data_IF_288601132696
#
_entry.id   IF_288601132696
#
_cell.length_a   1.000
_cell.length_b   1.000
_cell.length_c   1.000
_cell.angle_alpha   90.00
_cell.angle_beta   90.00
_cell.angle_gamma   90.00
#
_symmetry.space_group_name_H-M   'P 1'
#
loop_
_entity.id
_entity.type
_entity.pdbx_description
1 polymer ?
#
# COMPACT_ATOMS: atom_id res chain seq x y z
N UNK A 1 29.50 -12.96 -35.57
CA UNK A 1 29.45 -11.45 -36.52
C UNK A 1 29.22 -10.77 -35.29
N UNK A 2 30.40 -9.53 -35.39
CA UNK A 2 30.33 -8.85 -34.04
C UNK A 2 29.35 -7.47 -35.04
N UNK A 3 28.29 -7.24 -34.70
CA UNK A 3 27.21 -5.89 -35.29
C UNK A 3 28.18 -4.84 -34.50
N UNK A 4 29.23 -4.21 -35.42
CA UNK A 4 29.33 -2.70 -34.97
C UNK A 4 28.57 -1.21 -34.95
N UNK A 5 28.57 -0.74 -33.87
CA UNK A 5 27.43 0.45 -33.67
C UNK A 5 28.37 1.73 -33.39
N UNK A 6 28.98 1.60 -34.65
CA UNK A 6 30.39 2.87 -34.84
C UNK A 6 29.50 3.94 -35.80
N UNK A 7 28.49 4.46 -36.49
CA UNK A 7 28.47 4.55 -37.70
C UNK A 7 26.86 5.24 -37.41
N UNK A 8 26.62 6.62 -36.48
CA UNK A 8 25.35 7.45 -36.82
C UNK A 8 25.61 8.51 -36.35
N UNK A 9 26.33 9.31 -36.71
CA UNK A 9 26.61 10.53 -36.38
C UNK A 9 26.92 11.43 -37.68
N UNK A 10 25.52 11.68 -38.96
CA UNK A 10 25.55 13.07 -40.00
C UNK A 10 25.75 14.16 -39.63
N UNK A 11 26.37 15.05 -39.75
CA UNK A 11 26.02 16.59 -39.54
C UNK A 11 25.04 16.79 -40.52
N UNK A 12 23.52 16.32 -40.51
CA UNK A 12 21.93 17.17 -40.90
C UNK A 12 21.87 18.28 -40.72
N UNK A 13 21.71 19.41 -41.88
CA UNK A 13 21.03 20.42 -42.43
C UNK A 13 19.48 20.32 -41.82
N UNK A 14 19.16 21.08 -41.04
CA UNK A 14 17.56 20.62 -40.57
C UNK A 14 16.67 21.26 -41.64
N UNK A 15 15.99 20.11 -42.05
CA UNK A 15 14.73 20.07 -42.92
C UNK A 15 13.31 20.37 -41.72
N UNK A 16 12.70 21.31 -42.61
CA UNK A 16 11.56 20.93 -41.46
C UNK A 16 10.52 20.28 -41.24
N UNK A 17 10.83 19.26 -42.42
CA UNK A 17 10.20 17.97 -42.09
C UNK A 17 10.63 17.09 -41.43
N UNK A 18 11.60 17.12 -40.90
CA UNK A 18 12.54 16.20 -40.15
C UNK A 18 12.09 16.52 -38.90
N UNK A 19 12.23 17.86 -37.97
CA UNK A 19 11.43 18.32 -36.60
C UNK A 19 9.99 17.90 -36.84
N UNK A 20 9.06 17.80 -37.39
CA UNK A 20 7.60 17.27 -37.34
C UNK A 20 7.68 15.59 -37.31
N UNK A 21 8.34 14.85 -37.57
CA UNK A 21 8.76 13.74 -37.17
C UNK A 21 9.46 12.95 -36.01
N UNK A 22 10.35 14.18 -35.27
CA UNK A 22 11.29 13.26 -34.48
C UNK A 22 10.08 14.16 -33.36
N UNK A 23 9.52 15.46 -33.62
CA UNK A 23 8.38 15.98 -32.36
C UNK A 23 7.18 14.57 -32.49
N UNK A 24 7.01 13.85 -33.43
CA UNK A 24 5.71 13.04 -33.53
C UNK A 24 6.46 11.65 -32.56
N UNK A 25 7.52 11.04 -33.09
CA UNK A 25 8.54 10.25 -32.58
C UNK A 25 8.38 10.09 -31.06
N UNK A 26 8.79 11.80 -30.41
CA UNK A 26 8.89 12.22 -29.15
C UNK A 26 7.72 11.87 -28.06
N UNK A 27 6.55 12.37 -29.30
CA UNK A 27 5.13 12.03 -28.35
C UNK A 27 4.69 11.25 -28.49
N UNK A 28 4.75 9.66 -29.19
CA UNK A 28 4.95 8.62 -29.30
C UNK A 28 6.14 8.04 -28.37
N UNK A 29 7.16 8.12 -28.28
CA UNK A 29 7.96 7.27 -27.14
C UNK A 29 7.54 8.11 -25.25
N UNK A 30 6.77 9.23 -25.62
CA UNK A 30 6.16 10.06 -24.18
C UNK A 30 5.06 9.12 -24.00
N UNK A 31 4.42 8.08 -24.69
CA UNK A 31 3.24 7.56 -24.75
C UNK A 31 3.79 6.05 -23.95
N UNK A 32 5.11 5.78 -24.00
CA UNK A 32 5.39 4.63 -23.04
C UNK A 32 5.85 4.78 -22.14
N UNK A 33 4.37 4.48 -21.53
CA UNK A 33 4.22 4.34 -19.84
C UNK A 33 5.25 3.56 -19.04
N UNK A 34 6.37 3.49 -19.29
CA UNK A 34 7.27 2.83 -18.25
C UNK A 34 6.72 2.22 -17.44
N UNK A 35 6.18 0.77 -16.61
CA UNK A 35 5.47 -0.12 -15.86
C UNK A 35 6.41 0.15 -14.56
N UNK A 36 7.39 0.74 -14.25
CA UNK A 36 7.85 0.69 -13.19
C UNK A 36 9.36 1.70 -13.25
N UNK A 37 9.36 2.23 -12.06
CA UNK A 37 10.78 3.26 -11.30
C UNK A 37 11.20 2.67 -10.53
N UNK A 38 12.93 2.84 -10.64
CA UNK A 38 13.92 2.58 -9.53
C UNK A 38 14.37 3.75 -9.17
N UNK A 39 14.15 3.79 -7.24
CA UNK A 39 14.21 4.93 -6.20
C UNK A 39 16.01 5.34 -6.32
N UNK A 40 16.29 6.08 -6.96
CA UNK A 40 17.89 6.54 -6.96
C UNK A 40 18.49 7.39 -6.05
N UNK A 41 17.18 7.74 -4.96
CA UNK A 41 17.57 8.09 -3.60
C UNK A 41 17.11 7.28 -2.22
N UNK A 42 17.07 5.64 -2.84
CA UNK A 42 16.60 4.88 -1.60
C UNK A 42 17.85 4.67 -1.11
N UNK A 43 17.90 4.53 0.61
CA UNK A 43 19.00 4.68 1.44
C UNK A 43 19.12 3.96 2.22
N UNK A 44 20.03 2.92 2.34
CA UNK A 44 20.36 2.55 2.99
C UNK A 44 20.77 1.89 4.53
N UNK A 45 21.73 3.30 4.86
CA UNK A 45 21.93 3.73 5.98
C UNK A 45 20.54 4.47 6.61
N UNK A 46 19.33 4.91 5.94
CA UNK A 46 17.85 5.63 6.83
C UNK A 46 18.17 4.52 7.90
N UNK A 47 17.52 4.98 9.22
CA UNK A 47 16.75 4.14 10.38
C UNK A 47 15.54 4.40 10.25
N UNK A 48 14.24 4.27 9.70
CA UNK A 48 13.38 4.76 9.41
C UNK A 48 12.81 5.72 10.66
N UNK A 49 11.38 5.89 10.42
CA UNK A 49 10.79 6.74 11.42
C UNK A 49 10.09 6.67 12.59
N UNK A 50 10.48 5.66 13.04
CA UNK A 50 10.07 5.22 14.45
C UNK A 50 11.82 4.57 15.11
N UNK A 51 11.66 4.53 16.25
CA UNK A 51 12.57 3.96 17.04
C UNK A 51 12.36 2.94 17.74
N UNK A 52 12.98 2.37 18.49
CA UNK A 52 13.16 1.22 19.23
C UNK A 52 12.23 0.86 20.16
N UNK A 53 11.97 2.65 21.32
CA UNK A 53 10.79 2.65 22.19
C UNK A 53 8.92 2.72 21.11
N UNK A 54 9.10 3.20 20.32
CA UNK A 54 8.16 3.01 19.35
C UNK A 54 7.90 1.72 18.91
N UNK A 55 8.76 0.86 18.67
CA UNK A 55 8.08 -0.30 18.31
C UNK A 55 7.92 -1.30 19.40
N UNK A 56 8.64 -1.18 20.70
CA UNK A 56 8.11 -1.79 21.66
C UNK A 56 6.60 -1.45 22.10
N UNK A 57 6.41 -0.11 22.15
CA UNK A 57 5.08 0.48 22.90
C UNK A 57 4.22 -0.11 21.53
N UNK A 58 3.93 -0.63 20.29
CA UNK A 58 3.57 -1.08 19.58
C UNK A 58 3.25 -3.13 19.92
N UNK A 59 4.25 -2.92 19.67
CA UNK A 59 4.54 -4.77 20.40
C UNK A 59 3.78 -5.01 22.02
N UNK A 60 3.85 -4.00 22.81
CA UNK A 60 2.84 -4.35 23.92
C UNK A 60 1.69 -3.96 23.75
N UNK A 61 1.39 -2.80 22.94
CA UNK A 61 -0.44 -2.51 23.00
C UNK A 61 -0.94 -4.25 22.05
N UNK A 62 -0.30 -4.58 21.00
CA UNK A 62 -0.78 -6.40 20.41
C UNK A 62 -0.49 -7.04 21.32
N UNK A 63 -0.31 -7.02 22.83
CA UNK A 63 0.09 -8.30 23.35
C UNK A 63 -0.93 -9.27 23.54
N UNK A 64 -0.89 -10.19 23.38
CA UNK A 64 -2.05 -10.99 23.43
C UNK A 64 -2.89 -11.24 22.35
N UNK A 65 -2.42 -10.17 21.31
CA UNK A 65 -3.82 -10.55 20.07
C UNK A 65 -3.50 -11.71 19.31
N UNK A 66 -4.15 -12.27 18.63
CA UNK A 66 -4.07 -13.18 17.60
C UNK A 66 -3.10 -12.73 16.56
N UNK A 67 -2.17 -13.53 16.37
CA UNK A 67 -1.61 -13.28 14.51
C UNK A 67 -2.38 -13.86 13.40
N UNK A 68 -2.32 -13.07 12.29
CA UNK A 68 -2.61 -13.30 11.24
C UNK A 68 -1.78 -14.82 10.62
N UNK A 69 -1.70 -15.57 9.47
CA UNK A 69 -1.49 -16.84 9.34
C UNK A 69 -0.44 -16.17 8.08
N UNK A 70 1.09 -16.66 8.43
CA UNK A 70 2.11 -16.74 7.29
C UNK A 70 1.70 -17.60 6.35
N UNK A 71 1.35 -17.74 4.77
CA UNK A 71 1.07 -18.92 4.36
C UNK A 71 2.46 -18.59 3.39
N UNK A 72 2.65 -20.17 3.14
CA UNK A 72 3.55 -20.11 2.25
C UNK A 72 3.25 -20.95 1.05
N UNK A 73 3.24 -20.39 -0.31
CA UNK A 73 2.91 -20.67 -1.34
C UNK A 73 4.24 -21.82 -2.29
N UNK A 74 4.27 -23.21 -1.89
CA UNK A 74 5.21 -23.89 -2.44
C UNK A 74 5.23 -23.94 -4.00
N UNK A 75 4.46 -24.30 -4.12
CA UNK A 75 4.23 -25.06 -5.73
C UNK A 75 4.13 -24.13 -6.48
N UNK A 76 3.69 -23.10 -6.38
CA UNK A 76 3.68 -21.52 -6.75
C UNK A 76 4.68 -20.75 -7.06
N UNK A 77 5.71 -21.14 -5.90
CA UNK A 77 7.06 -20.84 -5.98
C UNK A 77 7.94 -21.34 -7.26
N UNK A 78 7.60 -22.67 -7.07
CA UNK A 78 8.57 -23.94 -8.12
C UNK A 78 8.38 -23.30 -9.28
N UNK A 79 6.78 -23.00 -9.69
CA UNK A 79 6.02 -22.72 -11.21
C UNK A 79 7.14 -21.65 -11.67
N UNK A 80 6.91 -20.48 -10.36
CA UNK A 80 7.72 -19.13 -10.92
C UNK A 80 8.98 -19.39 -10.66
N UNK A 81 10.09 -20.14 -9.94
CA UNK A 81 11.51 -20.58 -10.01
C UNK A 81 11.93 -19.63 -9.52
N UNK A 82 11.13 -19.74 -7.93
CA UNK A 82 11.70 -18.79 -6.73
C UNK A 82 12.18 -19.54 -5.40
N UNK A 83 12.54 -19.51 -4.74
CA UNK A 83 13.14 -20.45 -3.49
C UNK A 83 12.14 -20.24 -2.74
N UNK A 84 11.49 -19.23 -2.31
CA UNK A 84 9.98 -19.49 -1.63
C UNK A 84 8.94 -18.18 -2.27
N UNK A 85 7.87 -18.23 -1.88
CA UNK A 85 7.14 -17.15 -1.96
C UNK A 85 6.21 -17.67 -0.58
N UNK A 86 5.92 -16.76 -0.06
CA UNK A 86 5.23 -16.40 1.58
C UNK A 86 4.53 -15.26 1.52
N UNK A 87 3.45 -15.82 2.01
CA UNK A 87 2.07 -14.55 2.38
C UNK A 87 1.97 -14.09 3.41
N UNK A 88 2.09 -13.08 3.73
CA UNK A 88 1.24 -12.39 4.97
C UNK A 88 -0.08 -12.42 4.91
N UNK A 89 -0.85 -13.15 5.34
CA UNK A 89 -2.15 -13.20 5.25
C UNK A 89 -3.33 -12.24 5.57
N UNK A 90 -3.52 -11.15 5.37
CA UNK A 90 -4.29 -10.15 6.05
C UNK A 90 -6.03 -10.04 6.17
N UNK A 91 -6.49 -10.86 4.82
CA UNK A 91 -7.95 -10.98 4.27
C UNK A 91 -8.65 -11.13 5.49
N UNK A 92 -7.96 -11.42 6.72
CA UNK A 92 -8.97 -11.58 7.64
C UNK A 92 -8.65 -11.44 9.13
N UNK A 93 -8.46 -9.79 9.81
CA UNK A 93 -7.47 -9.15 10.59
C UNK A 93 -8.69 -8.97 11.91
N UNK A 94 -8.97 -9.77 12.95
CA UNK A 94 -9.80 -9.61 13.71
C UNK A 94 -11.33 -9.52 13.65
N UNK A 95 -11.72 -10.40 12.63
CA UNK A 95 -12.96 -10.47 12.10
C UNK A 95 -13.23 -9.53 11.08
N UNK A 96 -12.07 -8.51 10.53
CA UNK A 96 -12.21 -7.54 9.45
C UNK A 96 -11.41 -7.56 8.48
N UNK A 97 -12.02 -7.66 6.94
CA UNK A 97 -11.47 -8.35 5.70
C UNK A 97 -9.85 -7.45 5.24
N UNK A 98 -9.28 -7.04 6.78
CA UNK A 98 -8.47 -5.91 5.90
C UNK A 98 -7.19 -5.59 7.27
N UNK A 99 -6.26 -5.33 6.85
CA UNK A 99 -5.26 -4.96 8.00
C UNK A 99 -5.42 -3.59 8.66
N UNK A 100 -6.38 -2.87 8.19
CA UNK A 100 -6.37 -1.23 8.37
C UNK A 100 -6.63 -1.00 10.03
N UNK A 101 -7.31 -2.43 10.64
CA UNK A 101 -7.64 -2.22 12.29
C UNK A 101 -6.64 -2.34 12.94
N UNK A 102 -5.13 -3.06 12.57
CA UNK A 102 -4.15 -2.66 13.84
C UNK A 102 -3.42 -1.02 13.62
N UNK A 103 -3.94 -0.15 12.25
CA UNK A 103 -3.20 1.26 12.30
C UNK A 103 -4.77 1.80 13.50
N UNK A 104 -5.93 1.82 13.16
CA UNK A 104 -7.24 2.59 13.94
C UNK A 104 -7.13 2.13 15.55
N UNK A 105 -7.12 0.97 15.54
CA UNK A 105 -6.72 0.53 17.31
C UNK A 105 -5.64 1.02 18.08
N UNK A 106 -4.29 1.04 17.12
CA UNK A 106 -2.82 1.73 18.07
C UNK A 106 -3.15 2.73 18.16
N UNK A 107 -3.72 3.94 16.96
CA UNK A 107 -3.52 5.61 17.23
C UNK A 107 -4.98 5.49 18.21
N UNK A 108 -6.27 4.92 18.15
CA UNK A 108 -7.49 5.17 19.16
C UNK A 108 -6.61 4.78 20.57
N UNK A 109 -5.95 3.81 20.63
CA UNK A 109 -5.05 3.41 21.67
C UNK A 109 -4.21 4.60 22.88
N UNK A 110 -3.38 4.99 21.66
CA UNK A 110 -2.59 6.51 22.38
C UNK A 110 -3.84 7.17 22.53
N UNK A 111 -4.79 7.96 22.47
CA UNK A 111 -5.55 9.05 21.94
C UNK A 111 -6.65 8.59 23.55
N UNK A 112 -6.85 7.33 24.32
CA UNK A 112 -7.63 6.74 24.72
C UNK A 112 -6.75 6.91 26.27
N UNK A 113 -5.18 6.71 26.00
CA UNK A 113 -4.23 6.56 26.90
C UNK A 113 -4.08 8.07 27.30
N UNK A 114 -4.19 8.96 26.53
CA UNK A 114 -3.92 10.25 27.05
C UNK A 114 -5.01 10.76 27.46
N UNK A 115 -6.07 10.71 27.05
CA UNK A 115 -7.69 10.62 27.62
C UNK A 115 -8.28 11.63 26.78
N UNK A 116 -7.86 11.65 25.57
CA UNK A 116 -8.18 12.87 24.09
C UNK A 116 -9.46 11.55 24.08
N UNK A 117 -9.82 10.68 24.49
CA UNK A 117 -10.92 10.10 23.59
C UNK A 117 -11.30 9.19 24.98
N UNK A 118 -12.61 9.11 25.34
CA UNK A 118 -13.20 8.25 26.10
C UNK A 118 -14.53 7.97 26.10
N UNK A 119 -15.29 7.23 26.61
CA UNK A 119 -16.27 6.28 26.34
C UNK A 119 -17.61 8.20 26.35
N UNK A 120 -18.24 7.63 25.14
CA UNK A 120 -19.15 8.56 24.54
C UNK A 120 -18.84 9.65 23.72
N UNK A 121 -17.30 10.00 23.45
CA UNK A 121 -16.96 10.73 22.66
C UNK A 121 -17.03 10.38 20.96
N UNK A 122 -16.30 11.21 20.33
CA UNK A 122 -17.27 11.22 18.64
C UNK A 122 -15.84 11.27 17.85
N UNK A 123 -15.31 10.29 17.16
CA UNK A 123 -14.42 10.09 15.96
C UNK A 123 -15.00 9.87 15.02
N UNK A 124 -14.42 10.78 13.54
CA UNK A 124 -15.10 10.77 12.59
C UNK A 124 -14.12 10.78 11.54
N UNK A 125 -14.16 9.97 10.46
CA UNK A 125 -12.92 10.19 9.26
C UNK A 125 -14.07 10.13 7.97
N UNK A 126 -13.23 10.11 6.82
CA UNK A 126 -13.35 9.80 5.26
C UNK A 126 -12.98 8.80 4.79
N UNK A 127 -13.77 7.57 4.45
CA UNK A 127 -13.41 6.38 3.82
C UNK A 127 -14.26 5.50 3.09
N UNK A 128 -14.12 5.38 2.17
CA UNK A 128 -15.32 4.41 1.64
C UNK A 128 -14.85 3.00 1.20
N UNK A 129 -13.78 2.44 2.46
CA UNK A 129 -13.62 0.97 2.85
C UNK A 129 -12.81 0.66 4.14
N UNK A 130 -12.11 -0.41 3.83
CA UNK A 130 -11.32 -0.92 4.91
C UNK A 130 -11.12 0.33 6.31
N UNK A 131 -10.66 1.37 5.85
CA UNK A 131 -10.36 2.03 7.13
C UNK A 131 -11.38 2.60 8.24
N UNK A 132 -12.39 3.00 7.21
CA UNK A 132 -13.81 3.12 8.29
C UNK A 132 -14.33 2.23 8.60
N UNK A 133 -14.03 1.16 8.35
CA UNK A 133 -14.84 -0.07 8.98
C UNK A 133 -13.67 -0.34 10.50
N UNK A 134 -12.64 -0.26 10.41
CA UNK A 134 -11.85 -0.29 11.14
C UNK A 134 -12.11 0.46 12.60
N UNK A 135 -12.19 2.14 11.96
CA UNK A 135 -12.96 2.89 13.01
C UNK A 135 -13.70 2.76 13.67
N UNK A 136 -14.60 2.49 13.07
CA UNK A 136 -16.18 1.98 13.49
C UNK A 136 -15.75 0.90 14.33
N UNK A 137 -15.10 -0.20 13.86
CA UNK A 137 -15.00 -1.40 14.69
C UNK A 137 -14.13 -0.86 16.01
N UNK A 138 -13.52 -0.19 16.17
CA UNK A 138 -12.61 0.09 17.48
C UNK A 138 -13.38 0.86 18.09
N UNK A 139 -14.19 2.20 17.96
CA UNK A 139 -15.16 3.31 18.41
C UNK A 139 -16.16 2.30 19.36
N UNK A 140 -16.65 1.35 18.61
CA UNK A 140 -17.57 0.42 19.07
C UNK A 140 -17.37 -0.10 20.43
N UNK A 141 -16.22 -0.62 20.02
CA UNK A 141 -15.50 -1.82 21.33
C UNK A 141 -15.27 -0.98 22.78
N UNK A 142 -14.84 0.64 22.31
CA UNK A 142 -14.95 1.45 23.58
C UNK A 142 -15.69 2.23 23.62
N UNK A 143 -16.91 2.21 23.35
CA UNK A 143 -18.37 3.31 23.42
C UNK A 143 -17.91 4.40 23.24
N UNK A 144 -17.39 4.87 21.72
CA UNK A 144 -16.95 5.72 20.94
C UNK A 144 -18.13 6.00 19.87
N UNK A 145 -18.74 7.07 19.43
CA UNK A 145 -18.95 7.24 18.20
C UNK A 145 -18.53 7.58 17.15
N UNK A 146 -18.41 6.49 16.55
CA UNK A 146 -17.80 6.81 14.91
C UNK A 146 -18.82 7.41 13.79
N UNK A 147 -18.09 8.26 12.96
CA UNK A 147 -19.47 8.99 11.89
C UNK A 147 -17.80 9.01 10.95
N UNK A 148 -18.40 8.06 9.50
CA UNK A 148 -17.85 7.87 8.49
C UNK A 148 -18.42 9.02 6.99
N UNK A 149 -17.69 9.47 6.78
CA UNK A 149 -17.98 10.42 5.45
C UNK A 149 -17.60 9.41 4.06
N UNK A 150 -18.67 9.48 3.29
CA UNK A 150 -18.26 8.76 2.40
C UNK A 150 -18.94 10.06 0.86
N UNK A 151 -18.67 9.85 -0.25
CA UNK A 151 -19.23 10.06 -1.48
C UNK A 151 -20.39 9.80 -1.75
N UNK A 152 -21.68 10.24 -2.22
CA UNK A 152 -22.72 9.52 -2.47
C UNK A 152 -23.32 8.80 -3.32
N UNK A 153 -21.93 8.39 -4.30
CA UNK A 153 -22.19 7.44 -5.50
C UNK A 153 -21.64 6.15 -4.65
N UNK A 154 -21.01 5.88 -3.75
CA UNK A 154 -20.80 4.75 -3.17
C UNK A 154 -21.62 3.47 -2.87
N UNK A 155 -21.09 2.30 -3.65
CA UNK A 155 -21.69 1.53 -3.59
C UNK A 155 -22.80 0.88 -2.20
N UNK A 156 -23.69 0.79 -1.97
CA UNK A 156 -24.52 0.13 -1.13
C UNK A 156 -23.80 -1.12 -0.48
N UNK A 157 -23.17 -2.06 -0.75
CA UNK A 157 -22.54 -2.92 -0.22
C UNK A 157 -21.58 -2.30 0.56
N UNK A 158 -21.03 -1.08 0.58
CA UNK A 158 -19.59 -0.72 1.36
C UNK A 158 -20.09 0.10 2.64
N UNK A 159 -21.36 0.78 2.02
CA UNK A 159 -21.78 2.09 3.19
C UNK A 159 -22.46 0.67 4.33
N UNK A 160 -23.51 -0.29 4.29
CA UNK A 160 -23.58 -1.06 5.15
C UNK A 160 -22.78 -2.09 5.60
N UNK A 161 -21.64 -2.27 4.97
CA UNK A 161 -20.39 -2.77 5.71
C UNK A 161 -19.91 -1.89 6.98
N UNK A 162 -19.86 -0.61 6.55
CA UNK A 162 -19.53 0.53 7.46
C UNK A 162 -20.66 0.30 8.97
N UNK A 163 -21.72 0.42 8.16
CA UNK A 163 -22.60 0.33 9.37
C UNK A 163 -23.25 -1.02 10.00
N UNK A 164 -22.51 -1.70 9.65
CA UNK A 164 -22.16 -2.81 10.70
C UNK A 164 -21.28 -3.01 11.47
N UNK A 165 -20.32 -2.63 11.52
CA UNK A 165 -19.27 -2.05 12.62
C UNK A 165 -19.75 -1.09 13.55
N UNK A 166 -21.12 -0.50 13.48
CA UNK A 166 -21.67 0.50 13.95
C UNK A 166 -21.45 1.92 14.17
N UNK A 167 -21.19 2.51 12.75
CA UNK A 167 -20.74 3.73 12.38
C UNK A 167 -22.22 4.35 12.25
N UNK A 168 -22.33 5.91 12.16
CA UNK A 168 -23.29 6.93 11.17
C UNK A 168 -22.80 6.80 10.28
N UNK A 169 -23.17 7.25 8.80
CA UNK A 169 -22.97 7.33 7.56
C UNK A 169 -23.04 8.72 7.24
N UNK A 170 -22.54 9.85 7.16
CA UNK A 170 -22.76 10.82 6.40
C UNK A 170 -22.46 10.80 4.77
N UNK A 171 -23.62 10.44 3.72
CA UNK A 171 -22.97 10.85 2.23
C UNK A 171 -23.29 12.47 1.95
N UNK A 172 -22.02 12.73 0.69
CA UNK A 172 -21.63 14.16 0.81
C UNK A 172 -21.83 14.15 -1.04
N UNK A 173 -22.77 14.61 -1.59
CA UNK A 173 -22.68 14.65 -3.01
C UNK A 173 -21.06 15.74 -3.61
N UNK A 174 -20.68 14.69 -4.51
CA UNK A 174 -19.63 15.44 -4.84
C UNK A 174 -18.70 14.38 -5.01
N UNK A 175 -17.24 14.77 -4.53
CA UNK A 175 -15.83 13.80 -4.72
C UNK A 175 -15.83 13.66 -3.18
N UNK A 176 -14.20 12.23 -2.93
CA UNK A 176 -14.09 11.91 -2.01
C UNK A 176 -13.25 13.37 -1.14
N UNK A 177 -12.66 13.97 -1.74
CA UNK A 177 -12.22 15.41 -1.51
C UNK A 177 -13.35 15.96 -0.85
N UNK A 178 -14.74 16.40 -1.28
CA UNK A 178 -15.79 17.17 -1.09
C UNK A 178 -16.18 16.69 0.50
N UNK A 179 -16.23 15.00 0.13
CA UNK A 179 -16.33 14.35 2.17
C UNK A 179 -15.33 14.44 3.07
N UNK A 180 -14.26 14.46 2.86
CA UNK A 180 -12.83 14.83 3.53
C UNK A 180 -13.08 16.67 4.08
N UNK A 181 -13.78 17.59 2.98
CA UNK A 181 -13.72 18.88 3.58
C UNK A 181 -14.86 19.07 4.35
N UNK A 182 -15.73 18.07 4.01
CA UNK A 182 -17.06 18.38 5.25
C UNK A 182 -16.56 17.76 6.37
N UNK A 183 -16.14 16.61 6.46
CA UNK A 183 -16.00 15.54 7.60
C UNK A 183 -14.10 17.08 8.40
N UNK A 184 -13.70 17.55 8.04
CA UNK A 184 -12.92 19.03 8.39
C UNK A 184 -13.70 19.82 9.30
N UNK A 185 -14.91 20.49 8.64
CA UNK A 185 -15.77 21.60 9.16
C UNK A 185 -16.22 21.13 9.89
N UNK A 186 -17.55 19.77 9.82
CA UNK A 186 -18.21 19.15 11.05
C UNK A 186 -17.27 19.20 12.32
N UNK A 187 -15.53 18.38 11.61
CA UNK A 187 -15.25 18.24 13.34
C UNK A 187 -14.96 19.32 13.95
N UNK A 188 -14.67 20.24 13.12
CA UNK A 188 -14.02 21.68 14.27
C UNK A 188 -15.06 22.01 14.95
N UNK A 189 -15.95 22.18 14.39
CA UNK A 189 -17.36 22.52 14.72
C UNK A 189 -18.10 22.13 15.87
N UNK A 190 -17.70 20.60 15.80
CA UNK A 190 -18.56 20.01 16.76
C UNK A 190 -17.37 19.37 17.90
N UNK A 191 -16.10 19.93 17.54
CA UNK A 191 -15.00 19.29 18.38
C UNK A 191 -14.78 17.56 18.48
N UNK A 192 -14.98 16.97 17.22
CA UNK A 192 -14.86 15.33 16.70
C UNK A 192 -12.91 15.50 16.69
N UNK A 193 -12.84 14.43 17.23
CA UNK A 193 -11.49 13.83 16.87
C UNK A 193 -11.84 12.98 15.46
N UNK A 194 -10.74 13.88 14.28
CA UNK A 194 -10.38 13.06 13.49
C UNK A 194 -9.65 11.87 13.23
N UNK A 195 -9.87 10.46 12.95
CA UNK A 195 -8.78 9.53 12.60
C UNK A 195 -8.70 9.15 10.76
N UNK A 196 -7.80 9.98 10.52
CA UNK A 196 -7.36 9.55 9.10
C UNK A 196 -6.28 9.07 8.99
N UNK A 197 -6.15 8.49 7.90
CA UNK A 197 -5.18 7.49 7.82
C UNK A 197 -3.77 7.76 6.40
N UNK A 198 -4.16 9.48 6.30
CA UNK A 198 -3.70 9.98 5.42
C UNK A 198 -3.49 11.54 6.49
N UNK A 199 -2.39 12.13 5.73
CA UNK A 199 -1.79 13.25 6.87
C UNK A 199 -1.51 14.39 5.72
N UNK A 200 -1.92 15.75 6.31
CA UNK A 200 -1.70 16.90 6.09
C UNK A 200 -0.63 17.87 7.23
N UNK A 201 0.05 18.77 6.64
CA UNK A 201 0.53 19.91 7.64
C UNK A 201 -0.10 20.31 8.61
N UNK A 202 0.01 20.22 9.69
CA UNK A 202 -0.50 20.59 11.25
C UNK A 202 -1.58 19.07 11.52
N UNK A 203 -1.32 18.13 10.39
CA UNK A 203 -2.33 16.81 10.97
C UNK A 203 -1.15 15.76 10.73
N UNK A 204 -0.66 14.98 11.65
CA UNK A 204 0.78 14.01 11.46
C UNK A 204 0.59 13.27 12.76
N UNK A 205 0.39 13.26 13.68
CA UNK A 205 0.78 12.56 14.90
C UNK A 205 -0.28 11.05 15.10
N UNK A 206 -1.57 11.44 14.59
CA UNK A 206 -2.35 10.17 14.28
C UNK A 206 -2.00 9.74 13.16
N UNK A 207 -1.36 10.01 11.79
CA UNK A 207 -1.32 9.09 10.83
C UNK A 207 -0.24 8.04 11.35
N UNK A 208 0.87 9.38 11.99
CA UNK A 208 1.83 8.58 12.46
C UNK A 208 1.72 7.34 13.29
N UNK A 209 0.84 7.64 14.56
CA UNK A 209 0.47 6.29 15.36
C UNK A 209 -0.10 5.10 14.16
N UNK A 210 -0.72 5.35 13.47
CA UNK A 210 -1.98 4.33 12.46
C UNK A 210 -0.26 3.68 11.78
N UNK A 211 0.43 4.52 10.88
CA UNK A 211 1.65 4.14 10.03
C UNK A 211 2.61 2.82 11.02
N UNK A 212 2.89 3.15 12.92
CA UNK A 212 3.15 2.67 13.55
C UNK A 212 2.40 1.20 13.61
N UNK A 213 0.99 1.16 13.73
CA UNK A 213 0.34 0.18 14.13
C UNK A 213 0.89 -0.76 12.87
N UNK A 214 0.82 -0.52 12.16
CA UNK A 214 1.28 -1.85 10.65
C UNK A 214 2.69 -2.02 10.84
N UNK A 215 3.30 -1.81 11.84
CA UNK A 215 4.81 -2.79 11.74
C UNK A 215 4.22 -3.87 12.25
N UNK A 216 3.15 -3.77 13.73
CA UNK A 216 2.59 -5.74 13.95
C UNK A 216 2.82 -6.45 12.74
N UNK A 217 2.60 -6.37 11.64
CA UNK A 217 2.45 -7.10 10.60
C UNK A 217 4.05 -7.65 10.14
N UNK A 218 4.82 -6.57 10.45
CA UNK A 218 6.11 -7.50 9.96
C UNK A 218 6.66 -8.07 10.88
N UNK A 219 6.89 -7.70 12.76
CA UNK A 219 7.00 -8.31 13.75
C UNK A 219 6.43 -9.33 13.86
N UNK A 220 5.68 -9.98 13.84
CA UNK A 220 4.48 -11.38 13.52
C UNK A 220 5.64 -12.35 12.27
N UNK A 221 5.60 -11.57 11.06
CA UNK A 221 6.10 -12.40 10.00
C UNK A 221 7.76 -12.63 10.83
N UNK A 222 8.29 -11.77 10.92
CA UNK A 222 9.52 -11.94 11.72
C UNK A 222 9.74 -13.20 12.35
N UNK A 223 8.81 -13.36 13.46
CA UNK A 223 8.51 -14.02 14.84
C UNK A 223 8.32 -15.69 13.70
N UNK A 224 7.15 -15.67 13.36
CA UNK A 224 6.29 -17.07 12.34
C UNK A 224 7.50 -17.48 11.18
N UNK A 225 8.36 -16.58 10.62
CA UNK A 225 10.05 -17.00 10.06
C UNK A 225 11.32 -17.11 10.97
N UNK A 226 10.88 -17.68 12.34
CA UNK A 226 11.87 -17.66 13.44
C UNK A 226 13.38 -16.57 12.84
N UNK A 227 13.14 -15.47 12.65
CA UNK A 227 14.40 -14.62 12.11
C UNK A 227 14.84 -14.41 11.29
N UNK A 228 14.29 -15.19 9.99
CA UNK A 228 15.06 -15.53 8.56
C UNK A 228 14.43 -14.13 7.90
N UNK A 229 15.04 -13.38 7.45
CA UNK A 229 14.41 -12.04 6.45
C UNK A 229 14.42 -12.57 5.43
N UNK A 230 13.43 -12.17 4.44
CA UNK A 230 12.99 -12.41 3.19
C UNK A 230 14.09 -11.46 2.53
N UNK A 231 14.40 -12.14 1.15
CA UNK A 231 15.25 -11.52 0.18
C UNK A 231 14.05 -10.28 -0.79
N UNK A 232 12.96 -10.02 -0.64
CA UNK A 232 12.25 -9.17 -1.40
C UNK A 232 10.97 -9.11 -0.87
N UNK A 233 10.71 -7.85 -0.64
CA UNK A 233 9.34 -7.56 0.07
C UNK A 233 8.26 -6.44 -0.86
N UNK A 234 7.27 -7.26 -1.34
CA UNK A 234 6.67 -6.47 -2.15
C UNK A 234 5.04 -6.12 -1.15
N UNK A 235 5.00 -4.30 -1.31
CA UNK A 235 3.90 -4.04 -0.55
C UNK A 235 3.19 -3.37 -1.12
N UNK A 236 1.59 -3.06 -1.26
CA UNK A 236 0.62 -2.54 -2.05
C UNK A 236 0.90 -1.02 -1.37
N UNK A 237 0.75 0.30 -2.26
CA UNK A 237 1.14 1.38 -1.96
C UNK A 237 -0.39 2.69 -2.43
N UNK A 238 -1.09 2.78 -1.84
CA UNK A 238 -2.22 4.00 -1.85
C UNK A 238 -1.36 5.18 -1.45
N UNK A 239 -1.63 5.84 -0.64
CA UNK A 239 -1.38 6.82 0.52
C UNK A 239 -0.08 6.71 0.69
N UNK A 240 0.43 5.68 0.78
CA UNK A 240 1.68 5.50 0.89
C UNK A 240 1.69 5.08 2.79
N UNK A 241 0.94 5.18 3.51
CA UNK A 241 1.36 4.79 4.90
C UNK A 241 1.56 3.23 5.21
N UNK A 242 1.33 2.43 4.89
CA UNK A 242 1.43 1.47 4.86
C UNK A 242 3.07 0.94 4.39
N UNK A 243 3.18 0.94 3.46
CA UNK A 243 4.51 1.00 2.50
C UNK A 243 5.37 2.24 3.66
N UNK A 244 4.94 2.55 3.72
CA UNK A 244 5.92 3.88 4.54
C UNK A 244 6.13 3.25 5.87
N UNK A 245 5.28 2.74 6.58
CA UNK A 245 5.23 2.20 7.75
C UNK A 245 6.29 0.67 8.30
N UNK A 246 5.93 -0.21 6.49
CA UNK A 246 6.58 -1.25 6.78
C UNK A 246 8.27 -1.09 5.99
N UNK A 247 8.38 -0.39 5.64
CA UNK A 247 9.45 0.48 5.29
C UNK A 247 10.47 0.91 6.30
N UNK A 248 9.96 1.85 7.03
CA UNK A 248 10.99 2.08 8.14
C UNK A 248 11.31 1.05 9.43
N UNK A 249 10.39 0.03 9.49
CA UNK A 249 10.45 -1.66 10.65
C UNK A 249 11.86 -1.87 9.31
N UNK A 250 11.60 -1.93 8.57
CA UNK A 250 12.61 -3.04 7.54
C UNK A 250 13.70 -2.17 7.71
N UNK A 251 14.22 -0.62 7.67
CA UNK A 251 14.94 -0.35 7.77
C UNK A 251 16.06 -0.34 9.61
N UNK A 252 14.31 -0.02 10.61
CA UNK A 252 15.23 -0.02 12.09
C UNK A 252 15.69 -1.77 12.19
N UNK A 253 14.93 -2.49 11.50
CA UNK A 253 15.22 -3.93 12.11
C UNK A 253 16.61 -4.19 11.48
N UNK A 254 16.73 -4.37 10.22
CA UNK A 254 17.84 -4.75 9.23
C UNK A 254 18.76 -3.77 8.83
N UNK A 255 18.37 -2.54 8.82
CA UNK A 255 19.57 -1.50 8.81
C UNK A 255 19.78 -1.86 7.46
N UNK A 256 21.03 -1.36 6.67
CA UNK A 256 21.57 -1.95 5.46
C UNK A 256 21.52 -2.97 4.76
N UNK A 257 21.05 -4.38 5.58
CA UNK A 257 20.88 -5.41 4.38
C UNK A 257 19.28 -5.68 4.67
N UNK A 258 18.71 -4.80 4.90
CA UNK A 258 16.99 -5.11 5.02
C UNK A 258 16.70 -5.46 3.42
N UNK A 259 15.79 -6.06 3.16
CA UNK A 259 15.23 -6.49 1.67
C UNK A 259 15.32 -5.72 0.41
N UNK A 260 14.91 -6.16 -0.35
CA UNK A 260 15.22 -5.14 -1.67
C UNK A 260 12.99 -4.99 -1.53
N UNK A 261 12.76 -3.67 -1.63
CA UNK A 261 11.61 -3.41 -1.00
C UNK A 261 11.34 -2.82 -2.06
N UNK A 262 10.07 -3.42 -2.88
CA UNK A 262 8.93 -3.02 -4.20
C UNK A 262 7.70 -2.39 -3.47
N UNK A 263 7.34 -1.08 -3.77
CA UNK A 263 5.89 -0.64 -3.79
C UNK A 263 5.15 -1.06 -4.88
N UNK A 264 4.33 -1.78 -4.58
CA UNK A 264 2.88 -1.90 -5.97
C UNK A 264 2.03 -0.95 -5.93
N UNK A 265 1.55 -0.37 -6.97
CA UNK A 265 0.88 0.77 -7.13
C UNK A 265 -0.34 0.29 -8.57
N UNK A 266 -1.74 0.71 -8.12
CA UNK A 266 -2.69 0.90 -9.65
C UNK A 266 -2.13 1.86 -10.45
N UNK A 267 -2.46 1.20 -11.61
CA UNK A 267 -1.52 2.01 -12.73
C UNK A 267 -2.60 3.10 -13.12
N UNK A 268 -4.07 2.99 -12.14
CA UNK A 268 -4.98 4.31 -12.44
C UNK A 268 -4.64 5.52 -11.63
N UNK A 269 -3.31 5.06 -10.46
CA UNK A 269 -3.27 6.06 -9.32
C UNK A 269 -1.99 6.19 -9.15
N UNK A 270 -0.81 7.26 -10.49
CA UNK A 270 0.49 6.65 -10.31
C UNK A 270 1.08 7.75 -9.29
N UNK A 271 0.56 8.38 -8.14
CA UNK A 271 1.12 9.22 -7.14
C UNK A 271 2.44 8.94 -6.88
N UNK A 272 2.17 8.18 -6.34
CA UNK A 272 3.82 7.75 -5.90
C UNK A 272 4.85 7.54 -6.55
N UNK A 273 4.61 6.54 -7.86
CA UNK A 273 5.61 6.54 -9.13
C UNK A 273 6.21 8.13 -9.63
N UNK A 274 5.43 9.05 -10.01
CA UNK A 274 5.96 10.04 -9.99
C UNK A 274 6.56 10.76 -9.19
N UNK A 275 5.94 10.91 -7.72
CA UNK A 275 6.31 11.13 -6.43
C UNK A 275 8.06 11.03 -6.52
N UNK A 276 8.33 9.68 -6.64
CA UNK A 276 9.74 8.99 -6.51
C UNK A 276 10.62 9.47 -8.20
N UNK A 277 9.90 9.88 -8.74
CA UNK A 277 10.79 10.37 -10.18
C UNK A 277 11.01 11.55 -10.08
N UNK A 278 9.82 12.01 -9.45
CA UNK A 278 10.06 13.79 -9.28
C UNK A 278 11.09 14.11 -8.13
N UNK A 279 11.44 13.12 -6.95
CA UNK A 279 12.05 13.29 -6.27
C UNK A 279 11.32 14.27 -5.08
N UNK A 280 9.99 14.51 -4.99
CA UNK A 280 9.39 14.99 -4.07
C UNK A 280 7.90 14.58 -4.21
N UNK A 281 6.94 14.80 -2.90
CA UNK A 281 5.60 14.10 -3.99
C UNK A 281 4.89 15.52 -4.61
N UNK A 282 3.87 14.32 -5.49
CA UNK A 282 3.15 14.86 -6.68
C UNK A 282 1.98 14.66 -6.46
N UNK A 283 0.70 15.48 -7.10
CA UNK A 283 -0.35 15.43 -7.25
C UNK A 283 -0.41 14.72 -8.68
N UNK A 284 -1.09 13.88 -8.81
CA UNK A 284 -1.48 12.69 -10.18
C UNK A 284 -2.93 12.38 -10.11
N UNK A 285 -3.44 12.82 -11.25
CA UNK A 285 -4.81 12.50 -11.49
C UNK A 285 -4.89 11.01 -11.41
N UNK A 286 -6.05 10.54 -10.45
CA UNK A 286 -6.34 9.10 -10.14
C UNK A 286 -7.79 8.86 -11.09
N UNK A 287 -7.61 7.61 -12.20
CA UNK A 287 -8.37 7.10 -13.01
C UNK A 287 -9.61 6.23 -12.27
N UNK A 288 -9.95 4.87 -12.94
CA UNK A 288 -10.68 4.42 -12.27
C UNK A 288 -9.86 2.85 -12.10
N UNK A 289 -10.11 2.17 -11.06
CA UNK A 289 -9.87 0.67 -11.22
C UNK A 289 -10.47 0.33 -9.94
N UNK A 290 -10.71 -1.13 -9.75
CA UNK A 290 -11.08 -2.03 -9.03
C UNK A 290 -10.25 -1.55 -7.57
N UNK A 291 -9.39 -1.61 -7.38
CA UNK A 291 -8.19 -1.19 -6.52
C UNK A 291 -8.12 -0.22 -5.75
N UNK A 292 -9.52 -0.24 -5.19
CA UNK A 292 -10.09 0.69 -4.90
C UNK A 292 -9.39 1.29 -3.25
N UNK A 293 -8.73 0.20 -2.60
CA UNK A 293 -8.04 0.66 -1.81
C UNK A 293 -6.76 1.08 -1.73
N UNK A 294 -6.24 1.71 -3.22
CA UNK A 294 -5.15 2.00 -3.80
C UNK A 294 -5.68 3.55 -4.30
N UNK A 295 -6.81 3.54 -4.88
CA UNK A 295 -7.09 4.74 -5.49
C UNK A 295 -6.92 6.14 -4.67
N UNK A 296 -5.26 6.92 -4.87
CA UNK A 296 -5.38 8.39 -4.22
C UNK A 296 -4.90 8.76 -5.30
N UNK A 297 -4.82 10.69 -4.83
CA UNK A 297 -3.99 11.49 -5.99
C UNK A 297 -2.96 12.25 -5.99
N UNK A 298 -2.99 11.69 -4.33
CA UNK A 298 -1.48 12.41 -3.37
C UNK A 298 -1.36 11.64 -1.86
N UNK A 299 0.53 11.52 -1.54
CA UNK A 299 0.82 10.71 -0.52
C UNK A 299 0.61 11.52 0.54
N UNK A 300 0.20 10.57 1.49
CA UNK A 300 0.66 10.92 3.38
C UNK A 300 1.69 11.49 3.66
N UNK A 301 1.45 13.08 4.18
CA UNK A 301 2.84 14.12 3.89
C UNK A 301 3.81 12.96 5.09
N UNK A 302 3.16 12.86 6.12
CA UNK A 302 4.44 12.16 7.23
C UNK A 302 4.89 10.49 6.45
N UNK A 303 4.05 9.92 5.63
CA UNK A 303 4.81 9.15 4.91
C UNK A 303 5.29 8.90 3.99
N UNK A 304 6.12 10.31 2.98
CA UNK A 304 7.09 10.59 2.55
C UNK A 304 8.46 10.55 2.43
N UNK A 305 8.91 11.11 3.87
CA UNK A 305 10.03 10.58 4.04
C UNK A 305 10.75 9.14 4.36
N UNK A 306 9.63 8.35 4.63
CA UNK A 306 9.99 6.73 4.86
C UNK A 306 9.85 6.21 2.95
N UNK A 307 8.95 6.59 2.36
CA UNK A 307 8.72 6.01 0.98
C UNK A 307 10.11 6.52 -0.04
N UNK A 308 10.47 7.79 0.13
CA UNK A 308 11.62 8.55 -0.64
C UNK A 308 12.94 7.65 -0.52
N UNK A 309 13.27 7.01 1.32
CA UNK A 309 14.32 6.51 1.66
C UNK A 309 14.10 4.96 1.40
N UNK A 310 13.00 4.44 1.94
CA UNK A 310 13.12 2.96 1.88
C UNK A 310 13.00 1.92 0.92
N UNK A 311 11.96 2.68 -0.02
CA UNK A 311 11.62 2.25 -1.84
C UNK A 311 12.56 1.56 -2.09
N UNK A 312 12.89 0.69 -3.06
CA UNK A 312 13.87 0.41 -3.91
C UNK A 312 13.49 0.98 -5.26
N UNK A 313 12.18 0.33 -5.58
CA UNK A 313 11.38 -0.02 -7.02
C UNK A 313 9.84 0.51 -7.12
N UNK A 314 9.09 1.34 -7.51
CA UNK A 314 7.43 1.28 -7.72
C UNK A 314 7.41 0.49 -9.04
N UNK A 315 6.43 -0.28 -9.15
CA UNK A 315 6.13 -1.08 -10.47
C UNK A 315 4.45 -0.63 -10.34
N UNK A 316 3.84 -0.80 -11.77
CA UNK A 316 2.55 -0.10 -11.82
C UNK A 316 1.90 -1.47 -11.82
N UNK A 317 0.73 -1.84 -12.12
CA UNK A 317 0.00 -3.50 -11.67
C UNK A 317 -1.76 -2.86 -12.27
N UNK A 318 -1.96 -3.28 -13.61
CA UNK A 318 -3.46 -3.38 -13.72
C UNK A 318 -4.13 -3.99 -13.29
N UNK A 319 -5.13 -3.52 -13.35
CA UNK A 319 -7.11 -4.79 -13.01
C UNK A 319 -6.95 -6.08 -13.77
N UNK A 320 -6.33 -5.65 -14.43
CA UNK A 320 -6.25 -7.45 -15.42
C UNK A 320 -5.34 -8.36 -14.70
N UNK A 321 -4.40 -7.92 -14.19
CA UNK A 321 -3.14 -8.36 -13.24
C UNK A 321 -3.40 -8.81 -12.19
N UNK A 322 -3.88 -8.08 -11.32
CA UNK A 322 -4.65 -8.26 -9.95
C UNK A 322 -5.49 -9.38 -10.14
N UNK A 323 -6.75 -9.31 -11.06
CA UNK A 323 -7.25 -10.07 -11.07
C UNK A 323 -7.20 -11.53 -11.11
N UNK A 324 -5.93 -11.75 -12.31
CA UNK A 324 -5.11 -13.27 -12.44
C UNK A 324 -4.59 -13.95 -10.93
N UNK A 325 -3.81 -12.65 -10.29
CA UNK A 325 -3.17 -13.05 -9.11
C UNK A 325 -4.05 -13.53 -8.04
N UNK A 326 -5.60 -12.87 -7.83
CA UNK A 326 -6.83 -13.12 -6.45
C UNK A 326 -6.83 -14.67 -7.38
N UNK A 327 -7.38 -14.65 -8.79
CA UNK A 327 -8.06 -16.04 -9.09
C UNK A 327 -6.65 -17.24 -8.82
N UNK A 328 -5.51 -17.29 -9.01
CA UNK A 328 -4.34 -18.04 -8.56
C UNK A 328 -4.71 -18.32 -7.08
N UNK A 329 -4.45 -16.86 -6.07
CA UNK A 329 -4.90 -17.46 -4.98
C UNK A 329 -5.86 -17.84 -3.88
N UNK A 330 -7.58 -17.77 -4.78
CA UNK A 330 -8.49 -18.57 -4.54
C UNK A 330 -8.04 -20.08 -5.09
N UNK A 331 -7.31 -20.59 -6.30
CA UNK A 331 -7.52 -21.42 -6.68
C UNK A 331 -6.02 -22.23 -6.68
N UNK A 332 -5.50 -22.67 -5.95
CA UNK A 332 -3.88 -22.88 -5.51
C UNK A 332 -3.60 -24.11 -6.36
N UNK A 333 -2.12 -23.74 -6.69
CA UNK A 333 -1.45 -25.23 -7.25
C UNK A 333 -1.47 -26.08 -6.31
N UNK A 334 -1.56 -27.74 -6.73
CA UNK A 334 -1.60 -28.12 -5.98
C UNK A 334 -1.89 -28.29 -4.51
N UNK A 335 -1.00 -28.66 -3.43
CA UNK A 335 -1.20 -28.09 -1.44
C UNK A 335 -0.75 -27.20 -1.43
N UNK A 336 -0.55 -25.84 -2.27
CA UNK A 336 -0.75 -24.47 -1.66
C UNK A 336 -1.98 -23.98 -0.79
N UNK A 337 -2.20 -23.58 0.40
CA UNK A 337 -3.24 -23.05 0.93
C UNK A 337 -3.81 -22.07 0.15
N UNK A 338 -5.40 -22.38 0.75
CA UNK A 338 -6.17 -20.89 -0.37
C UNK A 338 -5.98 -19.74 0.46
N UNK A 339 -5.86 -18.59 -0.45
CA UNK A 339 -5.91 -17.24 0.32
C UNK A 339 -7.10 -16.42 -0.54
N UNK A 340 -7.88 -15.75 0.17
CA UNK A 340 -8.95 -15.06 -0.02
C UNK A 340 -8.39 -13.53 -0.72
N UNK A 341 -7.65 -13.34 -1.24
CA UNK A 341 -7.94 -11.98 -2.04
C UNK A 341 -8.61 -10.71 -2.37
N UNK A 342 -9.01 -9.59 -2.35
CA UNK A 342 -9.42 -8.62 -3.25
C UNK A 342 -8.62 -7.87 -4.03
N UNK A 343 -9.27 -7.51 -4.61
CA UNK A 343 -7.96 -6.42 -5.79
C UNK A 343 -7.22 -5.80 -5.39
N UNK A 344 -7.25 -4.45 -4.04
CA UNK A 344 -6.26 -4.22 -3.95
C UNK A 344 -5.10 -5.67 -3.06
N UNK A 345 -5.78 -6.32 -2.28
CA UNK A 345 -5.01 -7.67 -1.66
C UNK A 345 -3.81 -8.51 -2.67
N UNK A 346 -4.60 -8.72 -3.75
CA UNK A 346 -3.90 -9.75 -4.47
C UNK A 346 -2.99 -8.59 -5.71
N UNK A 347 -2.66 -7.28 -5.43
CA UNK A 347 -1.89 -6.58 -6.25
C UNK A 347 -0.15 -6.88 -6.42
N UNK A 348 0.43 -7.25 -5.17
CA UNK A 348 1.47 -7.21 -4.95
C UNK A 348 2.18 -9.04 -5.85
N UNK A 349 1.10 -9.90 -5.28
CA UNK A 349 0.94 -10.96 -6.27
C UNK A 349 1.01 -10.93 -7.81
N UNK A 350 -0.31 -10.07 -8.26
CA UNK A 350 0.18 -9.40 -9.43
C UNK A 350 1.62 -8.29 -9.84
N UNK A 351 2.05 -7.69 -9.23
CA UNK A 351 3.03 -7.41 -9.75
C UNK A 351 4.14 -8.06 -9.78
N UNK A 352 4.83 -9.15 -9.03
CA UNK A 352 5.68 -10.35 -8.66
C UNK A 352 5.27 -11.20 -10.50
N UNK A 353 4.08 -11.40 -10.73
CA UNK A 353 4.05 -12.18 -11.76
C UNK A 353 3.99 -11.19 -13.23
N UNK A 354 3.64 -10.22 -13.16
CA UNK A 354 3.98 -9.09 -13.99
C UNK A 354 5.67 -8.71 -14.00
N UNK A 355 6.60 -8.74 -13.31
CA UNK A 355 8.02 -8.59 -13.00
C UNK A 355 8.73 -9.90 -13.53
N UNK A 356 7.88 -11.01 -12.84
CA UNK A 356 8.43 -12.32 -13.63
C UNK A 356 8.37 -12.60 -15.76
N UNK A 357 7.08 -12.33 -16.11
CA UNK A 357 6.48 -12.32 -17.39
C UNK A 357 6.74 -11.77 -18.21
N UNK A 358 6.84 -10.06 -18.12
CA UNK A 358 7.06 -9.14 -19.08
C UNK A 358 8.24 -8.46 -19.21
N UNK A 359 8.92 -8.69 -20.25
CA UNK A 359 10.24 -8.14 -20.77
C UNK A 359 10.42 -6.51 -20.36
N UNK A 360 9.27 -5.60 -20.61
CA UNK A 360 9.68 -4.23 -19.46
C UNK A 360 10.41 -4.37 -17.89
N UNK A 361 9.87 -4.91 -17.42
CA UNK A 361 10.18 -5.52 -15.95
C UNK A 361 11.36 -6.54 -15.80
N UNK A 362 11.95 -7.25 -16.20
CA UNK A 362 13.00 -7.55 -16.20
C UNK A 362 14.71 -6.55 -15.64
N UNK A 363 14.50 -5.76 -15.79
CA UNK A 363 15.53 -4.53 -14.95
C UNK A 363 15.19 -5.07 -13.63
N UNK A 364 13.96 -4.72 -12.90
CA UNK A 364 13.52 -5.25 -11.61
C UNK A 364 13.67 -6.40 -11.00
N UNK A 365 13.17 -7.66 -11.96
CA UNK A 365 13.70 -8.78 -11.65
C UNK A 365 15.70 -8.92 -11.38
N UNK A 366 16.05 -8.28 -12.08
CA UNK A 366 17.32 -8.48 -12.13
C UNK A 366 17.99 -7.99 -11.01
N UNK A 367 17.24 -6.12 -10.74
CA UNK A 367 17.97 -5.63 -8.98
C UNK A 367 17.51 -6.42 -8.05
N UNK A 368 16.41 -7.08 -8.02
CA UNK A 368 15.70 -7.83 -7.00
C UNK A 368 16.16 -9.17 -6.89
N UNK A 369 17.23 -9.50 -8.11
CA UNK A 369 18.08 -10.71 -7.81
C UNK A 369 16.71 -12.51 -7.78
N UNK A 370 15.98 -11.65 -8.35
CA UNK A 370 14.60 -13.04 -8.57
C UNK A 370 15.36 -14.20 -8.77
N UNK A 371 14.54 -15.53 -8.22
CA UNK A 371 15.65 -16.23 -9.14
C UNK A 371 15.28 -17.70 -7.84
N UNK A 372 15.95 -18.88 -8.26
CA UNK A 372 15.41 -20.00 -7.06
C UNK A 372 16.27 -20.09 -5.50
N UNK A 373 17.25 -18.91 -5.58
CA UNK A 373 17.60 -18.63 -4.13
C UNK A 373 16.63 -17.67 -3.16
N UNK A 374 15.94 -17.23 -3.99
CA UNK A 374 15.31 -15.70 -3.70
C UNK A 374 14.32 -16.36 -3.08
N UNK A 375 13.83 -15.49 -1.62
CA UNK A 375 12.70 -15.78 -0.64
C UNK A 375 11.84 -14.40 -0.77
N UNK A 376 10.71 -14.65 -1.52
CA UNK A 376 9.59 -13.50 -1.65
C UNK A 376 8.46 -13.15 -0.45
N UNK A 377 8.55 -12.32 0.38
CA UNK A 377 7.43 -12.09 1.01
C UNK A 377 6.26 -10.77 -0.04
N UNK A 378 4.89 -11.52 0.10
CA UNK A 378 3.98 -10.77 -0.28
C UNK A 378 2.81 -10.35 0.89
N UNK A 379 2.06 -9.19 0.51
CA UNK A 379 1.10 -8.80 1.94
C UNK A 379 -0.34 -9.39 0.73
N UNK A 380 -1.11 -10.29 1.30
CA UNK A 380 -2.40 -9.77 0.90
C UNK A 380 -3.45 -9.05 2.25
N UNK A 381 -3.28 -7.67 1.68
CA UNK A 381 -3.54 -6.70 2.46
C UNK A 381 -5.26 -6.78 2.76
N UNK A 382 -6.22 -7.03 1.72
CA UNK A 382 -7.61 -7.43 2.18
C UNK A 382 -7.75 -8.67 1.62
N UNK A 383 -9.17 -9.26 2.19
CA UNK A 383 -9.99 -10.35 1.71
C UNK A 383 -11.17 -9.60 0.26
N UNK A 384 -11.96 -10.25 -0.49
CA UNK A 384 -12.96 -10.33 -0.49
C UNK A 384 -14.06 -9.30 0.20
N UNK A 385 -14.01 -8.32 -0.54
CA UNK A 385 -14.65 -6.80 -0.33
C UNK A 385 -15.80 -6.36 -1.05
N UNK A 386 -15.51 -6.62 -2.54
CA UNK A 386 -16.33 -6.76 -3.53
C UNK A 386 -17.12 -7.89 -3.97
N UNK A 387 -18.62 -8.00 -3.85
CA UNK A 387 -18.96 -9.47 -4.55
C UNK A 387 -18.92 -9.53 -5.98
N UNK A 388 -18.88 -8.20 -6.75
CA UNK A 388 -18.80 -8.35 -7.93
C UNK A 388 -17.28 -8.47 -8.47
N UNK A 389 -16.61 -9.16 -7.89
CA UNK A 389 -14.81 -9.02 -8.39
C UNK A 389 -14.86 -10.58 -8.97
#
# INVERSE_FOLDING_TARGET
>A
MQADYSECCPTVIMNFWAVAENERCLRELAKVTVPFVFNTRSDRAYRGLFDTTDYERVGAYFEGIAETPLRSLSNLATELGLGALLVKDESDRAGLPAFKVLGASYAMGQLMKTGVLRPGAVVACASTGNHGRAVARVAREHDIRAIVYLPAETIAARVEAIRSEGASVITIAGSYEDAVRQLQRDATRSGWTIISDTSWPGYEEIPRWIMAGYSRLLAETESQLSGLCPDVVLVQAGVGGLAGGLGSWLSWRYGPQRPFFIACISAAAPCLLDSIRAGRPMISRAGVTRMTGLLCQELSYVAWPALSATIDAVVMVEDQQTTEAARLLAHPAGNDPLVEAGPSGACGLGALLSILKEDPLTPVARAARLGRHCRVLLLVTEGMTDPTF
#
